data_IF_572662931174
#
_entry.id   IF_572662931174
#
_cell.length_a   1.000
_cell.length_b   1.000
_cell.length_c   1.000
_cell.angle_alpha   90.00
_cell.angle_beta   90.00
_cell.angle_gamma   90.00
#
_symmetry.space_group_name_H-M   'P 1'
#
loop_
_entity.id
_entity.type
_entity.pdbx_description
1 polymer ?
#
# COMPACT_ATOMS: atom_id res chain seq x y z
N UNK A 1 -1.94 15.89 -16.77
CA UNK A 1 -1.22 14.70 -15.75
C UNK A 1 -2.18 13.53 -15.29
N UNK A 2 -2.22 12.39 -15.60
CA UNK A 2 -2.92 11.24 -15.22
C UNK A 2 -2.84 11.40 -13.66
N UNK A 3 -3.28 10.11 -12.90
CA UNK A 3 -3.64 10.14 -11.26
C UNK A 3 -1.81 9.10 -11.13
N UNK A 4 -1.28 8.29 -11.83
CA UNK A 4 0.07 7.92 -11.70
C UNK A 4 0.78 8.13 -11.61
N UNK A 5 1.12 9.60 -12.43
CA UNK A 5 1.81 10.56 -12.71
C UNK A 5 1.57 11.70 -11.07
N UNK A 6 0.94 11.82 -11.16
CA UNK A 6 0.17 13.07 -10.07
C UNK A 6 0.76 12.65 -8.71
N UNK A 7 0.35 10.51 -8.20
CA UNK A 7 0.44 10.46 -7.52
C UNK A 7 2.34 10.05 -6.98
N UNK A 8 3.30 9.81 -8.34
CA UNK A 8 4.43 9.91 -8.01
C UNK A 8 5.04 11.23 -8.19
N UNK A 9 4.39 12.38 -8.56
CA UNK A 9 4.82 13.61 -7.83
C UNK A 9 4.57 13.97 -6.67
N UNK A 10 3.50 13.84 -6.43
CA UNK A 10 2.95 14.60 -4.99
C UNK A 10 3.97 13.40 -4.25
N UNK A 11 4.47 12.60 -4.14
CA UNK A 11 5.17 11.37 -3.33
C UNK A 11 7.14 11.93 -3.36
N UNK A 12 7.19 12.18 -4.42
CA UNK A 12 8.53 12.76 -4.67
C UNK A 12 8.49 14.01 -4.06
N UNK A 13 7.76 15.20 -4.42
CA UNK A 13 7.95 16.41 -3.66
C UNK A 13 7.71 16.25 -2.02
N UNK A 14 6.79 15.18 -1.64
CA UNK A 14 6.66 14.59 -0.55
C UNK A 14 7.90 14.39 0.71
N UNK A 15 9.11 13.75 -0.45
CA UNK A 15 10.05 13.10 -0.38
C UNK A 15 9.55 11.91 0.65
N UNK A 16 8.46 11.04 0.41
CA UNK A 16 8.04 9.89 0.98
C UNK A 16 8.82 8.40 0.54
N UNK A 17 9.43 8.61 -0.63
CA UNK A 17 10.60 7.51 -0.85
C UNK A 17 11.83 7.59 0.06
N UNK A 18 11.93 5.95 0.25
CA UNK A 18 13.22 5.97 1.41
C UNK A 18 14.32 5.79 0.65
N UNK A 19 14.55 5.33 -0.98
CA UNK A 19 15.27 5.48 -1.62
C UNK A 19 14.94 5.53 -3.11
N UNK A 20 15.80 5.32 -4.12
CA UNK A 20 15.27 5.01 -5.60
C UNK A 20 14.92 3.36 -5.87
N UNK A 21 15.45 2.80 -4.89
CA UNK A 21 14.78 1.31 -5.12
C UNK A 21 13.34 1.33 -4.70
N UNK A 22 12.69 1.78 -3.48
CA UNK A 22 11.49 1.86 -3.10
C UNK A 22 10.56 2.76 -3.95
N UNK A 23 11.18 3.90 -4.84
CA UNK A 23 10.50 4.62 -5.62
C UNK A 23 10.52 3.74 -6.87
N UNK A 24 11.22 2.72 -7.38
CA UNK A 24 11.41 1.90 -8.68
C UNK A 24 10.46 1.04 -8.40
N UNK A 25 10.48 0.09 -7.57
CA UNK A 25 9.63 -0.84 -7.09
C UNK A 25 7.42 -0.52 -7.08
N UNK A 26 7.45 0.46 -6.00
CA UNK A 26 6.20 1.33 -6.18
C UNK A 26 6.08 1.75 -7.83
N UNK A 27 6.20 2.44 -8.58
CA UNK A 27 6.11 2.71 -9.81
C UNK A 27 5.85 1.41 -10.69
N UNK A 28 6.54 0.37 -10.46
CA UNK A 28 6.10 -0.92 -11.33
C UNK A 28 5.18 -1.54 -10.99
N UNK A 29 4.52 -1.60 -9.69
CA UNK A 29 3.07 -2.16 -9.28
C UNK A 29 2.04 -0.96 -9.59
N UNK A 30 2.09 0.19 -9.61
CA UNK A 30 1.19 1.15 -10.29
C UNK A 30 1.31 1.33 -11.46
N UNK A 31 2.16 1.30 -12.02
CA UNK A 31 2.18 0.93 -13.61
C UNK A 31 1.35 -0.12 -14.10
N UNK A 32 1.79 -1.24 -13.83
CA UNK A 32 1.21 -2.77 -14.13
C UNK A 32 0.15 -2.33 -13.79
N UNK A 33 -0.42 -2.53 -12.38
CA UNK A 33 -2.03 -2.92 -12.25
C UNK A 33 -3.10 -1.58 -11.80
N UNK A 34 -2.18 -0.35 -11.49
CA UNK A 34 -3.19 1.17 -11.71
C UNK A 34 -4.24 0.99 -12.77
N UNK A 35 -4.81 0.18 -13.66
CA UNK A 35 -5.34 0.47 -14.75
C UNK A 35 -6.54 -0.86 -14.47
N UNK A 36 -5.98 -2.12 -13.53
CA UNK A 36 -7.06 -3.02 -13.62
C UNK A 36 -8.41 -2.47 -12.58
N UNK A 37 -9.79 -3.44 -13.27
CA UNK A 37 -10.65 -3.41 -12.19
C UNK A 37 -10.80 -3.26 -11.08
N UNK A 38 -9.75 -4.08 -10.13
CA UNK A 38 -10.30 -4.38 -8.95
C UNK A 38 -8.81 -2.70 -8.32
N UNK A 39 -8.23 -2.35 -8.71
CA UNK A 39 -7.81 -1.05 -8.45
C UNK A 39 -7.99 0.13 -8.00
N UNK A 40 -7.60 0.72 -6.69
CA UNK A 40 -7.98 1.35 -5.61
C UNK A 40 -7.96 2.53 -5.20
N UNK A 41 -7.84 3.29 -4.43
CA UNK A 41 -6.72 3.77 -3.23
C UNK A 41 -6.53 3.66 -2.16
N UNK A 42 -6.87 2.37 -1.98
CA UNK A 42 -6.65 1.83 -0.86
C UNK A 42 -5.52 0.67 -1.19
N UNK A 43 -6.00 -0.21 -2.40
CA UNK A 43 -5.05 -0.36 -3.35
C UNK A 43 -3.60 -0.02 -3.76
N UNK A 44 -3.88 1.08 -3.76
CA UNK A 44 -2.34 1.95 -3.99
C UNK A 44 -1.82 2.28 -2.99
N UNK A 45 -2.37 2.20 -1.77
CA UNK A 45 -1.63 2.60 -0.22
C UNK A 45 -0.73 1.25 -0.14
N UNK A 46 -1.31 -0.01 -0.47
CA UNK A 46 -1.22 -1.18 -0.13
C UNK A 46 0.71 -1.46 -1.11
N UNK A 47 0.40 -1.05 -2.36
CA UNK A 47 1.29 -1.45 -3.08
C UNK A 47 2.67 -0.17 -2.72
N UNK A 48 2.00 1.13 -1.58
CA UNK A 48 3.60 1.65 -1.29
C UNK A 48 4.15 1.06 -0.55
N UNK A 49 3.10 0.83 1.04
CA UNK A 49 4.09 0.27 1.88
C UNK A 49 4.25 -1.12 2.14
N UNK A 50 4.07 -1.69 0.62
CA UNK A 50 5.30 -3.55 0.19
C UNK A 50 5.68 -2.71 -0.58
N UNK A 51 6.04 -1.78 -1.52
CA UNK A 51 7.33 -1.37 -1.95
C UNK A 51 8.28 -0.68 -1.38
N UNK A 52 8.35 -1.30 -0.27
CA UNK A 52 9.35 -0.86 1.00
C UNK A 52 10.64 -1.64 0.83
N UNK A 53 10.75 -2.70 1.01
CA UNK A 53 11.63 -3.75 0.85
C UNK A 53 11.42 -5.15 -0.31
N UNK A 54 12.77 -5.29 -0.77
CA UNK A 54 12.04 -6.75 -1.88
C UNK A 54 11.20 -7.56 -1.31
N UNK A 55 11.32 -8.31 0.03
CA UNK A 55 10.31 -9.37 0.16
C UNK A 55 9.03 -9.28 0.53
N UNK A 56 8.23 -7.78 0.83
CA UNK A 56 7.03 -7.25 1.07
C UNK A 56 6.92 -7.30 -0.46
N UNK A 57 7.79 -6.21 -1.12
CA UNK A 57 7.39 -6.21 -2.68
C UNK A 57 7.03 -7.74 -3.67
N UNK A 58 7.85 -8.69 -3.09
CA UNK A 58 7.52 -10.00 -4.09
C UNK A 58 6.15 -10.74 -3.73
N UNK A 59 5.93 -10.05 -2.29
CA UNK A 59 4.51 -11.07 -1.91
C UNK A 59 3.52 -9.91 -2.55
N UNK A 60 3.23 -8.65 -2.81
CA UNK A 60 2.56 -8.17 -3.45
C UNK A 60 2.86 -8.31 -5.02
N UNK A 61 3.92 -8.34 -5.25
CA UNK A 61 3.53 -9.33 -6.99
C UNK A 61 2.78 -10.11 -7.31
N UNK A 62 3.05 -10.88 -6.32
CA UNK A 62 2.50 -12.39 -6.19
C UNK A 62 0.28 -11.95 -6.33
N UNK A 63 0.52 -11.78 -5.30
CA UNK A 63 -1.18 -11.29 -4.90
C UNK A 63 -1.54 -11.05 -6.39
N UNK A 64 -0.86 -10.11 -6.61
CA UNK A 64 -1.54 -8.57 -7.41
C UNK A 64 -1.67 -9.65 -9.28
N UNK A 65 -0.85 -10.68 -9.27
CA UNK A 65 -0.96 -11.03 -10.15
C UNK A 65 -1.76 -12.46 -10.14
N UNK A 66 -2.07 -13.04 -9.41
CA UNK A 66 -3.19 -13.95 -8.87
C UNK A 66 -4.28 -13.31 -9.22
N UNK A 67 -4.73 -12.09 -8.48
CA UNK A 67 -5.85 -11.13 -8.75
C UNK A 67 -6.30 -10.81 -10.27
N UNK A 68 -4.99 -10.55 -11.05
CA UNK A 68 -5.20 -10.08 -12.17
C UNK A 68 -5.27 -11.68 -13.29
N UNK A 69 -5.34 -12.70 -12.71
CA UNK A 69 -5.31 -13.76 -13.36
C UNK A 69 -7.17 -14.48 -13.32
N UNK A 70 -6.98 -14.37 -11.98
CA UNK A 70 -8.72 -14.44 -11.79
C UNK A 70 -9.25 -13.75 -12.37
N UNK A 71 -9.22 -12.49 -12.33
CA UNK A 71 -10.18 -11.52 -13.03
C UNK A 71 -10.71 -10.81 -11.98
N UNK A 72 -10.17 -11.05 -11.06
CA UNK A 72 -11.04 -10.17 -9.83
C UNK A 72 -11.26 -8.87 -10.31
N UNK A 73 -12.22 -8.09 -9.45
CA UNK A 73 -13.22 -6.81 -9.44
C UNK A 73 -12.88 -6.01 -8.26
N UNK A 74 -12.54 -6.41 -7.10
CA UNK A 74 -12.37 -5.91 -6.05
C UNK A 74 -10.82 -6.47 -5.29
N UNK A 75 -10.74 -6.04 -4.43
CA UNK A 75 -9.62 -6.53 -3.53
C UNK A 75 -10.10 -7.68 -1.87
N UNK A 76 -11.60 -8.03 -1.91
CA UNK A 76 -11.41 -8.84 -0.47
C UNK A 76 -11.18 -10.02 -0.51
N UNK A 77 -10.57 -10.80 -1.60
CA UNK A 77 -9.41 -11.88 -1.06
C UNK A 77 -8.38 -11.38 -0.76
N UNK A 78 -7.44 -10.46 -0.97
CA UNK A 78 -6.34 -9.87 -0.77
C UNK A 78 -6.58 -9.16 0.98
N UNK A 79 -7.77 -8.81 1.10
CA UNK A 79 -8.18 -8.53 2.34
C UNK A 79 -8.37 -9.69 3.65
N UNK A 80 -9.08 -10.81 2.64
CA UNK A 80 -9.02 -11.97 3.80
C UNK A 80 -7.51 -12.63 4.04
N UNK A 81 -6.75 -13.02 2.92
CA UNK A 81 -5.31 -12.77 3.55
C UNK A 81 -4.48 -12.47 4.02
N UNK A 82 -4.72 -11.01 4.18
CA UNK A 82 -4.01 -10.38 5.04
C UNK A 82 -4.86 -10.29 6.36
N UNK A 83 -5.33 -10.72 7.04
CA UNK A 83 -6.06 -11.05 8.08
C UNK A 83 -5.63 -12.13 8.57
N UNK A 84 -5.80 -13.58 7.70
CA UNK A 84 -4.75 -14.81 8.03
C UNK A 84 -3.67 -14.45 8.36
N UNK A 85 -2.97 -13.49 7.17
CA UNK A 85 -1.42 -13.54 7.58
C UNK A 85 -0.97 -12.75 8.46
N UNK A 86 -1.78 -12.25 9.15
CA UNK A 86 -1.87 -11.13 10.67
C UNK A 86 -1.62 -11.66 11.81
N UNK A 87 -2.77 -12.88 11.66
CA UNK A 87 -3.07 -14.15 12.44
C UNK A 87 -2.18 -14.96 12.72
N UNK A 88 -1.03 -15.04 11.73
CA UNK A 88 -0.08 -15.86 11.74
C UNK A 88 1.36 -15.29 12.33
N UNK A 89 1.46 -13.85 12.21
CA UNK A 89 2.69 -13.12 12.34
C UNK A 89 2.78 -12.55 13.84
N UNK A 90 3.93 -12.00 14.03
CA UNK A 90 3.99 -11.59 15.42
C UNK A 90 5.29 -9.82 15.24
N UNK A 91 5.06 -9.52 16.04
CA UNK A 91 5.94 -8.18 16.08
C UNK A 91 5.14 -6.89 15.06
N UNK A 92 6.90 -6.28 13.98
CA UNK A 92 6.05 -5.48 12.81
C UNK A 92 5.06 -5.60 12.20
N UNK A 93 5.27 -6.79 11.37
CA UNK A 93 4.89 -8.03 10.46
C UNK A 93 3.32 -7.62 10.69
N UNK A 94 2.88 -8.18 11.98
CA UNK A 94 1.37 -7.72 12.28
C UNK A 94 1.05 -6.67 12.09
N UNK A 95 1.61 -5.57 12.48
CA UNK A 95 1.06 -4.30 12.52
C UNK A 95 1.21 -3.95 11.05
N UNK A 96 1.78 -3.81 10.14
CA UNK A 96 2.03 -3.91 8.47
C UNK A 96 0.98 -4.65 7.87
N UNK A 97 0.65 -5.89 7.92
CA UNK A 97 -0.81 -6.64 7.61
C UNK A 97 -2.24 -5.63 8.40
N UNK A 98 -2.24 -5.14 9.62
CA UNK A 98 -3.48 -4.79 9.93
C UNK A 98 -3.13 -3.22 9.16
N UNK A 99 -2.19 -2.33 8.68
CA UNK A 99 -2.39 -1.11 8.18
C UNK A 99 -2.92 -1.58 6.68
N UNK A 100 -2.24 -2.47 6.35
CA UNK A 100 -2.66 -3.04 4.77
C UNK A 100 -4.43 -3.06 4.67
N UNK A 101 -4.80 -4.04 5.63
CA UNK A 101 -6.04 -4.04 5.74
C UNK A 101 -7.14 -3.31 5.98
N UNK A 102 -6.62 -2.30 6.76
CA UNK A 102 -7.26 -0.66 7.32
C UNK A 102 -7.42 0.09 6.20
N UNK A 103 -6.30 0.01 4.92
CA UNK A 103 -6.08 0.86 3.94
C UNK A 103 -7.05 0.29 2.93
N UNK A 104 -6.84 -1.03 2.82
CA UNK A 104 -8.42 -2.05 1.88
C UNK A 104 -10.05 -1.06 2.50
N UNK A 105 -10.10 -1.37 4.19
CA UNK A 105 -11.44 -1.35 4.07
C UNK A 105 -11.55 0.42 3.89
N UNK A 106 -10.36 1.09 3.80
CA UNK A 106 -10.88 2.87 3.79
C UNK A 106 -11.28 3.09 5.40
N UNK A 107 -10.48 2.60 6.79
CA UNK A 107 -10.58 2.69 7.76
C UNK A 107 -9.65 3.07 8.02
N UNK A 108 -9.49 4.33 9.43
CA UNK A 108 -8.38 4.89 10.34
C UNK A 108 -8.07 3.33 10.80
N UNK A 109 -6.46 3.66 10.50
CA UNK A 109 -5.60 2.46 11.46
C UNK A 109 -4.74 3.24 12.69
N UNK A 110 -5.36 2.46 13.78
CA UNK A 110 -4.82 2.79 15.45
C UNK A 110 -4.31 1.58 15.64
N UNK A 111 -2.96 2.38 16.08
CA UNK A 111 -1.73 1.70 17.07
C UNK A 111 -2.25 1.48 18.22
N UNK A 112 -1.91 0.37 18.70
CA UNK A 112 -1.97 0.02 20.27
C UNK A 112 -1.08 0.71 21.37
N UNK A 113 -1.37 1.42 22.23
CA UNK A 113 -0.84 1.97 23.37
C UNK A 113 0.87 1.16 23.54
N UNK A 114 0.38 0.17 23.82
CA UNK A 114 1.62 -1.03 24.67
C UNK A 114 2.18 -1.98 22.85
N UNK A 115 1.31 -1.48 21.71
CA UNK A 115 2.24 -1.60 20.93
C UNK A 115 3.71 -2.46 20.78
N UNK A 116 4.55 -3.19 20.51
CA UNK A 116 5.35 -3.92 20.00
C UNK A 116 5.92 -3.93 19.60
N UNK A 117 6.95 -2.88 18.82
CA UNK A 117 7.60 -3.95 17.67
C UNK A 117 9.01 -2.66 17.01
N UNK A 118 9.59 -3.93 16.20
CA UNK A 118 11.11 -2.83 16.13
C UNK A 118 10.64 -1.58 15.38
N UNK A 119 12.11 -0.56 15.45
CA UNK A 119 11.70 0.62 15.18
C UNK A 119 11.44 0.71 13.83
N UNK A 120 11.88 0.16 13.00
CA UNK A 120 11.95 -0.02 11.73
C UNK A 120 10.23 0.05 11.11
N UNK A 121 9.70 -1.00 11.57
CA UNK A 121 8.40 -1.05 11.37
C UNK A 121 7.41 -0.04 11.67
N UNK A 122 7.93 1.52 12.87
CA UNK A 122 6.83 2.15 13.35
C UNK A 122 7.31 3.12 12.37
N UNK A 123 8.63 2.87 12.15
CA UNK A 123 9.13 4.08 11.08
C UNK A 123 8.12 3.57 9.87
N UNK A 124 7.99 2.38 9.15
CA UNK A 124 7.43 2.45 8.07
C UNK A 124 5.91 2.79 8.07
N UNK A 125 5.29 2.03 8.82
CA UNK A 125 4.11 2.45 9.54
C UNK A 125 3.36 4.17 9.07
N UNK A 126 4.47 4.89 9.89
CA UNK A 126 4.15 5.91 10.09
C UNK A 126 4.55 6.55 8.60
N UNK A 127 5.74 6.27 7.64
CA UNK A 127 6.07 6.98 6.40
C UNK A 127 4.65 6.53 5.52
N UNK A 128 3.67 5.21 5.49
CA UNK A 128 3.05 4.90 4.89
C UNK A 128 1.73 5.78 5.08
N UNK A 129 1.17 6.26 6.12
CA UNK A 129 0.55 6.58 6.79
C UNK A 129 0.55 8.00 6.13
N UNK A 130 1.43 9.12 6.17
CA UNK A 130 1.84 9.95 5.10
C UNK A 130 1.76 10.26 3.73
N UNK A 131 2.05 9.24 3.40
CA UNK A 131 2.39 8.68 2.22
C UNK A 131 0.61 8.75 1.19
N UNK A 132 -0.15 7.66 2.51
CA UNK A 132 -1.34 7.56 2.09
C UNK A 132 -2.20 8.80 1.70
N UNK A 133 -2.21 9.83 3.08
CA UNK A 133 -2.32 11.35 2.69
C UNK A 133 -2.59 11.93 1.46
N UNK A 134 -1.49 11.76 0.82
CA UNK A 134 -0.53 11.94 -0.54
C UNK A 134 -1.55 11.74 -1.32
N UNK A 135 -1.72 9.91 -1.70
CA UNK A 135 -2.12 8.97 -2.62
C UNK A 135 -3.91 9.60 -2.24
N UNK A 136 -4.79 9.75 -0.97
CA UNK A 136 -5.61 10.12 -1.88
C UNK A 136 -5.70 11.59 -1.97
N UNK A 137 -4.81 12.39 -1.90
CA UNK A 137 -5.03 13.85 -2.59
C UNK A 137 -5.10 13.72 -3.94
N UNK A 138 -3.69 12.78 -4.27
CA UNK A 138 -4.07 12.70 -5.70
C UNK A 138 -5.36 12.01 -6.60
N UNK A 139 -5.76 10.98 -5.59
CA UNK A 139 -7.16 10.63 -6.13
C UNK A 139 -8.13 11.65 -6.55
N UNK A 140 -8.42 12.33 -5.29
CA UNK A 140 -9.34 13.77 -5.04
C UNK A 140 -9.16 14.89 -6.30
N UNK A 141 -8.23 15.19 -6.78
CA UNK A 141 -7.56 15.89 -7.41
C UNK A 141 -8.27 15.03 -9.11
N UNK A 142 -7.98 13.92 -9.37
CA UNK A 142 -7.99 13.54 -10.32
C UNK A 142 -9.56 13.60 -10.49
N UNK A 143 -10.44 13.77 -10.25
CA UNK A 143 -12.42 13.75 -10.03
C UNK A 143 -12.84 15.44 -10.59
N UNK A 144 -11.57 16.26 -10.84
CA UNK A 144 -12.18 17.77 -11.27
C UNK A 144 -12.21 17.77 -12.91
N UNK A 145 -13.42 18.01 -13.30
CA UNK A 145 -13.82 18.23 -14.78
C UNK A 145 -13.20 18.67 -15.45
#
# INVERSE_FOLDING_TARGET
MNFKERCISLLDEGRMFEDSGHRTRFKELLDCYGDYPFFSGGLCKCMYLSAWDEVHFAVMLEVLTEMALGKERDTREMRMQGEILAGECAGGEYYVFRLSNAFLDGKEFLLEEDARMEPEYEYIIRRALQAGALIERALCQAGSP
#
